data_IF_472926185920
#
_entry.id   IF_472926185920
#
_cell.length_a   1.000
_cell.length_b   1.000
_cell.length_c   1.000
_cell.angle_alpha   90.00
_cell.angle_beta   90.00
_cell.angle_gamma   90.00
#
_symmetry.space_group_name_H-M   'P 1'
#
loop_
_entity.id
_entity.type
_entity.pdbx_description
1 polymer ?
#
# COMPACT_ATOMS: atom_id res chain seq x y z
N UNK A 1 26.47 -21.15 -11.97
CA UNK A 1 26.63 -20.27 -10.65
C UNK A 1 25.28 -19.16 -11.14
N UNK A 2 24.28 -19.63 -10.03
CA UNK A 2 23.07 -18.39 -9.54
C UNK A 2 24.31 -16.93 -9.28
N UNK A 3 23.32 -16.02 -10.04
CA UNK A 3 24.01 -14.83 -9.84
C UNK A 3 23.34 -14.05 -8.32
N UNK A 4 24.13 -13.93 -7.40
CA UNK A 4 23.56 -13.63 -5.70
C UNK A 4 23.20 -12.75 -6.69
N UNK A 5 21.34 -12.54 -6.03
CA UNK A 5 20.40 -11.82 -6.44
C UNK A 5 20.54 -10.51 -5.17
N UNK A 6 21.34 -9.76 -5.43
CA UNK A 6 21.57 -8.48 -4.55
C UNK A 6 20.12 -7.89 -4.32
N UNK A 7 19.51 -8.19 -3.71
CA UNK A 7 18.23 -7.45 -3.55
C UNK A 7 18.26 -6.21 -2.49
N UNK A 8 18.04 -4.95 -3.13
CA UNK A 8 17.78 -3.74 -2.26
C UNK A 8 17.15 -3.66 -0.99
N UNK A 9 18.13 -3.16 0.64
CA UNK A 9 17.82 -3.73 1.76
C UNK A 9 17.09 -2.53 2.36
N UNK A 10 15.72 -2.21 2.69
CA UNK A 10 15.40 -1.16 3.42
C UNK A 10 16.72 -0.21 4.22
N UNK A 11 17.81 -1.07 4.58
CA UNK A 11 18.66 -0.79 5.53
C UNK A 11 19.40 0.10 5.13
N UNK A 12 19.38 0.49 3.58
CA UNK A 12 20.53 0.61 2.52
C UNK A 12 19.75 1.67 1.98
N UNK A 13 18.59 2.30 2.29
CA UNK A 13 17.83 3.00 1.76
C UNK A 13 18.11 4.39 2.10
N UNK A 14 17.95 5.56 1.55
CA UNK A 14 17.59 7.08 2.25
C UNK A 14 16.43 7.53 2.22
N UNK A 15 16.17 7.48 3.46
CA UNK A 15 14.86 7.24 4.06
C UNK A 15 14.43 8.90 4.58
N UNK A 16 15.15 9.96 4.77
CA UNK A 16 15.20 11.17 5.48
C UNK A 16 14.21 12.05 4.54
N UNK A 17 13.41 12.82 5.41
CA UNK A 17 12.56 13.21 4.85
C UNK A 17 11.76 13.17 3.67
N UNK A 18 11.99 11.51 3.02
CA UNK A 18 11.10 10.73 1.96
C UNK A 18 9.62 10.07 2.24
N UNK A 19 9.01 10.13 1.68
CA UNK A 19 7.98 9.97 1.48
C UNK A 19 8.17 8.37 0.87
N UNK A 20 7.23 7.58 1.60
CA UNK A 20 8.10 5.88 1.51
C UNK A 20 6.63 5.11 1.34
N UNK A 21 6.47 4.93 0.00
CA UNK A 21 5.55 3.65 -0.61
C UNK A 21 5.52 2.41 0.34
N UNK A 22 4.29 1.76 0.85
CA UNK A 22 5.20 0.35 1.33
C UNK A 22 3.77 -0.31 1.42
N UNK A 23 3.63 -1.53 0.54
CA UNK A 23 3.28 -2.78 0.40
C UNK A 23 3.37 -3.46 1.42
N UNK A 24 2.33 -3.63 1.82
CA UNK A 24 2.38 -4.77 3.06
C UNK A 24 1.24 -6.18 2.60
N UNK A 25 1.22 -6.93 3.76
CA UNK A 25 0.40 -7.45 3.81
C UNK A 25 -0.34 -7.93 5.43
N UNK A 26 -1.52 -6.79 4.78
CA UNK A 26 -2.03 -6.96 6.03
C UNK A 26 -3.73 -7.81 5.33
N UNK A 27 -3.68 -8.39 4.84
CA UNK A 27 -5.43 -9.21 4.32
C UNK A 27 -5.67 -10.16 5.45
N UNK A 28 -6.17 -9.22 6.56
CA UNK A 28 -6.69 -10.42 7.87
C UNK A 28 -8.25 -9.59 7.88
N UNK A 29 -8.70 -8.51 7.36
CA UNK A 29 -10.13 -8.33 7.08
C UNK A 29 -10.88 -9.70 6.58
N UNK A 30 -12.25 -9.90 7.38
CA UNK A 30 -12.82 -10.56 6.80
C UNK A 30 -14.45 -10.05 7.26
N UNK A 31 -15.30 -9.54 6.66
CA UNK A 31 -16.64 -9.15 6.75
C UNK A 31 -16.59 -7.97 7.55
N UNK A 32 -15.70 -7.02 6.82
CA UNK A 32 -15.24 -5.91 8.09
C UNK A 32 -14.49 -5.80 9.48
N UNK A 33 -14.07 -7.15 9.74
CA UNK A 33 -13.67 -7.55 11.06
C UNK A 33 -12.15 -7.96 10.79
N UNK A 34 -11.44 -7.65 11.90
CA UNK A 34 -10.32 -8.42 12.17
C UNK A 34 -10.14 -9.49 13.28
N UNK A 35 -9.67 -10.77 12.38
CA UNK A 35 -9.78 -11.89 13.58
C UNK A 35 -8.46 -12.38 14.14
N UNK A 36 -7.26 -11.81 13.52
CA UNK A 36 -5.96 -12.42 13.75
C UNK A 36 -5.20 -11.40 13.33
N UNK A 37 -4.54 -9.77 14.17
CA UNK A 37 -4.31 -9.26 13.83
C UNK A 37 -2.80 -9.18 13.21
N UNK A 38 -1.80 -10.49 13.60
CA UNK A 38 -0.40 -11.02 12.93
C UNK A 38 -0.07 -10.32 12.24
N UNK A 39 -0.49 -10.26 11.36
CA UNK A 39 0.34 -9.70 9.92
C UNK A 39 0.47 -8.65 10.01
N UNK A 40 -0.38 -7.32 10.46
CA UNK A 40 -0.15 -6.24 10.58
C UNK A 40 0.84 -5.97 11.86
N UNK A 41 0.86 -6.26 12.78
CA UNK A 41 1.85 -6.41 13.84
C UNK A 41 2.71 -7.00 13.21
N UNK A 42 3.36 -7.78 12.27
CA UNK A 42 4.38 -8.32 11.92
C UNK A 42 5.09 -7.09 10.73
N UNK A 43 4.72 -5.97 10.04
CA UNK A 43 5.35 -5.12 9.97
C UNK A 43 5.91 -3.72 11.06
N UNK A 44 4.94 -3.88 12.03
CA UNK A 44 5.71 -2.86 12.89
C UNK A 44 6.95 -2.65 12.50
N UNK A 45 7.81 -3.59 12.86
CA UNK A 45 9.34 -3.33 12.70
C UNK A 45 9.61 -2.61 10.95
N UNK A 46 9.16 -3.00 10.70
CA UNK A 46 9.64 -2.01 8.85
C UNK A 46 8.85 -0.65 9.14
N UNK A 47 7.92 -0.33 9.31
CA UNK A 47 7.07 0.94 9.66
C UNK A 47 8.05 1.55 11.03
N UNK A 48 8.31 0.74 11.75
CA UNK A 48 9.49 1.75 12.79
C UNK A 48 10.91 2.11 12.43
N UNK A 49 11.18 1.43 11.56
CA UNK A 49 12.43 1.90 10.88
C UNK A 49 12.09 2.85 10.10
N UNK A 50 11.11 3.25 9.35
CA UNK A 50 10.83 4.02 8.54
C UNK A 50 11.14 5.20 9.34
N UNK A 51 10.12 5.43 10.13
CA UNK A 51 9.63 6.15 10.75
C UNK A 51 11.08 7.38 12.12
N UNK A 52 11.80 6.13 12.42
CA UNK A 52 12.58 6.05 13.08
C UNK A 52 14.18 6.67 12.16
N UNK A 53 14.03 6.68 10.94
CA UNK A 53 14.99 7.10 10.14
C UNK A 53 14.44 9.09 9.65
N UNK A 54 13.12 9.43 9.93
CA UNK A 54 12.61 10.11 9.40
C UNK A 54 11.56 9.89 7.90
N UNK A 55 11.46 8.91 7.51
CA UNK A 55 10.44 8.90 6.45
C UNK A 55 9.10 8.73 7.02
N UNK A 56 8.97 9.35 5.92
CA UNK A 56 6.76 9.44 5.89
C UNK A 56 6.33 8.45 5.66
N UNK A 57 5.09 7.42 5.48
CA UNK A 57 4.59 6.47 5.07
C UNK A 57 3.03 6.59 4.73
N UNK A 58 2.97 6.12 3.82
CA UNK A 58 2.28 5.88 2.67
C UNK A 58 2.31 4.32 2.54
N UNK A 59 1.35 4.11 3.31
CA UNK A 59 0.93 2.10 3.25
C UNK A 59 -0.05 1.57 2.07
N UNK A 60 -0.17 0.57 1.39
CA UNK A 60 -1.22 0.04 0.77
C UNK A 60 -1.45 -1.88 1.26
N UNK A 61 -2.32 -1.99 1.00
CA UNK A 61 -2.28 -3.85 0.88
C UNK A 61 -3.83 -4.08 0.19
N UNK A 62 -3.94 -5.10 -0.09
CA UNK A 62 -5.02 -5.53 -0.47
C UNK A 62 -5.67 -6.28 1.13
N UNK A 63 -7.10 -6.25 0.18
CA UNK A 63 -8.12 -6.83 1.16
C UNK A 63 -8.96 -7.81 -0.06
N UNK A 64 -9.25 -9.42 0.71
CA UNK A 64 -10.38 -10.02 0.17
C UNK A 64 -9.59 -10.19 -1.12
N UNK A 65 -11.19 -10.35 -2.08
CA UNK A 65 -11.35 -11.06 -3.51
C UNK A 65 -12.59 -9.57 -4.07
N UNK A 66 -12.20 -8.29 -3.83
CA UNK A 66 -13.43 -7.83 -4.29
C UNK A 66 -14.19 -7.90 -5.93
N UNK A 67 -12.97 -8.66 -6.63
CA UNK A 67 -13.65 -8.28 -8.49
C UNK A 67 -14.38 -9.72 -8.62
N UNK A 68 -15.37 -9.91 -8.58
CA UNK A 68 -16.31 -10.84 -9.49
C UNK A 68 -15.30 -11.57 -10.92
N UNK A 69 -15.26 -12.63 -10.70
CA UNK A 69 -14.39 -13.42 -12.04
C UNK A 69 -14.95 -13.49 -13.04
N UNK A 70 -16.85 -13.64 -12.92
CA UNK A 70 -17.51 -13.67 -14.02
C UNK A 70 -17.90 -12.41 -14.91
N UNK A 71 -18.30 -11.49 -14.03
CA UNK A 71 -18.60 -10.46 -14.64
C UNK A 71 -17.55 -9.18 -14.83
N UNK A 72 -16.83 -9.23 -14.05
CA UNK A 72 -15.15 -8.57 -13.90
C UNK A 72 -15.61 -7.84 -13.09
N UNK A 73 -16.58 -7.00 -12.77
CA UNK A 73 -16.98 -5.79 -11.91
C UNK A 73 -16.20 -5.66 -10.52
N UNK A 74 -16.07 -4.59 -10.26
CA UNK A 74 -14.74 -4.78 -8.61
C UNK A 74 -16.42 -4.10 -7.47
N UNK A 75 -16.63 -4.65 -6.59
CA UNK A 75 -17.31 -4.21 -5.52
C UNK A 75 -16.32 -3.57 -4.72
N UNK A 76 -17.00 -2.12 -4.20
CA UNK A 76 -15.90 -1.20 -3.13
C UNK A 76 -17.57 -1.56 -1.87
N UNK A 77 -16.89 -2.60 -0.75
CA UNK A 77 -17.86 -2.56 0.40
C UNK A 77 -17.25 -2.62 1.68
N UNK A 78 -17.62 -2.53 3.07
CA UNK A 78 -16.88 -2.67 3.88
C UNK A 78 -16.50 -4.02 4.29
N UNK A 79 -17.22 -4.93 3.96
CA UNK A 79 -16.42 -6.23 3.99
C UNK A 79 -14.88 -6.75 3.15
N UNK A 80 -14.65 -5.65 2.47
CA UNK A 80 -12.81 -5.39 1.82
C UNK A 80 -12.52 -4.47 2.35
N UNK A 81 -12.79 -3.42 2.94
CA UNK A 81 -12.27 -1.86 3.16
C UNK A 81 -10.86 -2.60 4.28
N UNK A 82 -10.49 -1.11 4.31
CA UNK A 82 -8.85 -1.33 4.89
C UNK A 82 -9.31 -0.76 6.14
N UNK A 83 -10.47 0.39 6.45
CA UNK A 83 -10.92 0.85 7.55
C UNK A 83 -10.09 0.25 9.18
N UNK A 84 -10.83 -1.20 9.49
CA UNK A 84 -10.58 -1.73 10.53
C UNK A 84 -9.20 -1.86 10.94
N UNK A 85 -8.23 -1.91 9.53
CA UNK A 85 -6.67 -1.79 9.78
C UNK A 85 -6.14 -0.92 10.20
N UNK A 86 -6.74 0.53 9.50
CA UNK A 86 -6.52 1.53 10.17
C UNK A 86 -6.80 2.40 11.22
N UNK A 87 -8.18 1.71 12.04
CA UNK A 87 -8.61 1.84 13.24
C UNK A 87 -7.49 0.88 13.93
N UNK A 88 -7.71 0.25 14.15
CA UNK A 88 -6.36 -0.86 14.90
C UNK A 88 -5.25 -0.23 14.90
N UNK A 89 -4.18 0.46 13.67
CA UNK A 89 -2.97 0.76 14.25
C UNK A 89 -3.06 2.00 14.25
N UNK A 90 -4.20 2.77 14.47
CA UNK A 90 -4.31 4.19 15.17
C UNK A 90 -4.43 3.95 16.47
N UNK A 91 -5.19 3.04 17.28
CA UNK A 91 -5.30 2.41 18.79
C UNK A 91 -4.30 2.17 18.91
N UNK A 92 -3.31 1.32 18.55
CA UNK A 92 -2.15 0.54 18.94
C UNK A 92 -1.20 0.78 18.89
N UNK A 93 -1.11 2.19 18.09
CA UNK A 93 0.58 2.78 18.03
C UNK A 93 -0.23 4.11 18.72
N UNK A 94 -0.94 4.60 19.04
CA UNK A 94 -1.57 6.12 18.99
C UNK A 94 -1.00 7.50 17.94
N UNK A 95 -1.18 6.88 16.83
CA UNK A 95 -1.09 7.17 15.96
C UNK A 95 -2.27 8.22 15.03
N UNK A 96 -1.96 9.18 14.34
CA UNK A 96 -3.32 9.84 13.21
C UNK A 96 -2.88 9.25 11.78
N UNK A 97 -3.82 8.16 11.45
CA UNK A 97 -3.49 7.81 9.65
C UNK A 97 -4.95 8.60 9.10
N UNK A 98 -4.51 8.68 7.65
CA UNK A 98 -6.01 8.95 6.76
C UNK A 98 -5.74 7.83 5.75
N UNK A 99 -7.21 8.13 5.38
CA UNK A 99 -7.66 7.09 4.39
C UNK A 99 -8.12 8.43 3.08
N UNK A 100 -7.65 8.20 1.92
CA UNK A 100 -8.24 9.20 0.57
C UNK A 100 -9.29 8.41 -0.09
N UNK A 101 -10.27 8.98 -0.25
CA UNK A 101 -11.30 8.59 -0.89
C UNK A 101 -10.93 9.07 -2.56
N UNK A 102 -11.01 8.37 -3.76
CA UNK A 102 -11.30 8.59 -5.02
C UNK A 102 -12.78 8.86 -6.15
N UNK A 103 -12.43 8.96 -6.78
CA UNK A 103 -13.82 8.50 -8.05
C UNK A 103 -13.89 6.98 -7.70
N UNK A 104 -15.24 6.94 -7.81
CA UNK A 104 -15.89 5.11 -7.50
C UNK A 104 -17.02 5.26 -9.11
N UNK A 105 -16.14 4.25 -9.98
CA UNK A 105 -17.19 3.97 -11.00
C UNK A 105 -17.68 2.58 -10.37
N UNK A 106 -19.26 2.39 -10.83
CA UNK A 106 -20.25 1.51 -10.18
C UNK A 106 -19.88 -0.40 -10.78
N UNK A 107 -18.77 -0.30 -12.03
CA UNK A 107 -18.38 -1.43 -11.88
C UNK A 107 -16.57 -1.54 -12.13
N UNK A 108 -16.29 -0.66 -12.10
CA UNK A 108 -14.69 -0.52 -12.55
C UNK A 108 -14.18 -0.28 -11.08
N UNK A 109 -14.54 -0.03 -9.76
CA UNK A 109 -14.01 0.67 -9.04
C UNK A 109 -13.37 1.72 -8.94
N UNK A 110 -12.28 2.45 -8.35
CA UNK A 110 -11.35 2.94 -8.56
C UNK A 110 -10.73 2.83 -9.98
N UNK A 111 -10.53 4.35 -10.53
CA UNK A 111 -10.14 3.75 -12.45
C UNK A 111 -9.13 4.66 -11.88
N UNK A 112 -8.50 5.14 -10.68
CA UNK A 112 -7.15 5.64 -10.72
C UNK A 112 -7.07 6.41 -9.04
N UNK A 113 -5.83 7.45 -9.34
CA UNK A 113 -5.73 8.07 -7.97
C UNK A 113 -5.53 9.21 -8.19
N UNK A 114 -6.76 10.20 -7.91
CA UNK A 114 -6.72 11.84 -8.00
C UNK A 114 -5.88 12.72 -7.36
N UNK A 115 -6.27 14.32 -8.00
CA UNK A 115 -5.25 15.06 -6.88
C UNK A 115 -5.93 15.31 -5.74
N UNK A 116 -6.77 14.72 -5.19
CA UNK A 116 -7.38 14.69 -3.91
C UNK A 116 -6.36 14.39 -2.91
N UNK A 117 -5.68 13.26 -3.01
CA UNK A 117 -4.84 12.97 -1.59
C UNK A 117 -4.00 13.81 -1.96
N UNK A 118 -3.39 15.05 -3.00
CA UNK A 118 -2.11 15.82 -2.30
C UNK A 118 -2.71 16.70 -1.43
N UNK A 119 -3.67 16.69 -0.37
CA UNK A 119 -4.17 17.69 0.66
C UNK A 119 -3.47 16.88 1.70
N UNK A 120 -3.42 15.02 1.98
CA UNK A 120 -3.19 14.32 3.31
C UNK A 120 -1.78 14.23 2.47
N UNK A 121 -0.93 14.16 1.57
CA UNK A 121 0.44 14.72 1.05
C UNK A 121 0.90 15.71 1.71
N UNK A 122 0.57 16.70 1.82
CA UNK A 122 0.93 18.34 2.61
C UNK A 122 0.99 18.04 3.98
N UNK A 123 -0.32 17.34 4.31
CA UNK A 123 -0.27 17.46 5.62
C UNK A 123 0.48 16.19 6.54
N UNK A 124 0.71 15.22 5.52
CA UNK A 124 2.03 13.94 6.07
C UNK A 124 3.27 14.74 5.74
N UNK A 125 3.50 15.84 5.25
CA UNK A 125 4.65 16.37 5.07
C UNK A 125 4.90 17.46 6.13
N UNK A 126 3.85 18.08 6.48
CA UNK A 126 3.97 19.36 7.57
C UNK A 126 3.68 18.37 9.33
N UNK A 127 3.44 17.04 9.25
CA UNK A 127 3.33 16.30 10.33
C UNK A 127 1.92 16.67 11.25
N UNK A 128 1.34 16.81 10.41
CA UNK A 128 -0.34 17.04 11.12
C UNK A 128 -1.18 16.07 11.11
N UNK A 129 -0.30 14.52 10.46
CA UNK A 129 -0.64 13.41 10.19
C UNK A 129 0.49 12.41 10.14
N UNK A 130 0.59 11.12 10.66
CA UNK A 130 1.29 9.97 11.13
C UNK A 130 1.69 9.49 9.29
N UNK A 131 0.42 9.42 9.20
CA UNK A 131 0.65 8.59 7.90
C UNK A 131 -0.16 8.68 6.99
N UNK A 132 -0.26 7.94 5.64
CA UNK A 132 -1.58 7.58 4.62
C UNK A 132 -1.93 6.50 4.60
N UNK A 133 -2.78 5.70 4.70
CA UNK A 133 -3.14 4.24 4.28
C UNK A 133 -4.47 4.39 3.13
N UNK A 134 -3.65 4.12 1.71
CA UNK A 134 -4.48 3.38 0.64
C UNK A 134 -5.42 2.76 1.06
N UNK A 135 -6.43 3.25 0.13
CA UNK A 135 -8.06 1.97 0.07
C UNK A 135 -7.21 0.95 -0.16
N UNK A 136 -7.66 -0.24 -0.28
CA UNK A 136 -7.30 -2.01 -0.77
C UNK A 136 -7.01 -1.83 -2.38
N UNK A 137 -6.15 -1.90 -2.69
CA UNK A 137 -5.22 -2.12 -3.76
C UNK A 137 -6.28 -2.54 -4.90
N UNK A 138 -6.82 -3.56 -4.65
CA UNK A 138 -7.74 -4.55 -5.31
C UNK A 138 -8.98 -3.96 -5.52
N UNK A 139 -9.34 -2.73 -4.97
CA UNK A 139 -10.42 -1.78 -5.74
C UNK A 139 -9.98 -1.01 -6.75
N UNK A 140 -8.82 -0.81 -7.62
CA UNK A 140 -8.78 0.01 -8.67
C UNK A 140 -8.49 -0.56 -9.85
N UNK A 141 -9.15 -0.02 -10.44
CA UNK A 141 -8.96 -0.63 -11.90
C UNK A 141 -7.65 -0.69 -12.67
N UNK A 142 -6.79 -2.05 -13.07
CA UNK A 142 -5.54 -2.26 -13.19
C UNK A 142 -4.71 -3.02 -12.35
N UNK A 143 -5.22 -3.06 -10.72
CA UNK A 143 -4.01 -3.46 -10.10
C UNK A 143 -3.88 -5.16 -10.32
N UNK A 144 -4.68 -5.89 -10.79
CA UNK A 144 -4.93 -6.93 -11.42
C UNK A 144 -4.57 -7.32 -12.87
N UNK A 145 -5.03 -6.28 -13.46
CA UNK A 145 -4.65 -6.60 -15.01
C UNK A 145 -3.01 -6.43 -15.28
N UNK A 146 -3.01 -7.55 -16.71
CA UNK A 146 -1.65 -7.05 -17.54
C UNK A 146 -2.17 -6.23 -19.06
N UNK A 147 -2.51 -5.16 -18.30
CA UNK A 147 -2.82 -4.20 -19.71
C UNK A 147 -2.13 -3.04 -19.07
N UNK A 148 -2.39 -1.84 -20.08
CA UNK A 148 -1.74 -0.22 -20.00
C UNK A 148 -2.72 0.25 -18.58
N UNK A 149 -3.66 -0.20 -18.40
CA UNK A 149 -4.20 0.37 -17.06
C UNK A 149 -3.58 -0.02 -15.63
N UNK A 150 -2.85 -0.88 -15.57
CA UNK A 150 -2.16 -1.77 -14.88
C UNK A 150 -0.90 -0.54 -15.38
N UNK A 151 -0.12 -0.69 -15.81
CA UNK A 151 1.10 0.49 -15.86
C UNK A 151 0.82 1.86 -15.43
N UNK A 152 -0.45 2.45 -15.97
CA UNK A 152 -1.10 3.69 -15.07
C UNK A 152 -1.49 3.85 -14.10
N UNK A 153 -1.72 2.82 -13.53
CA UNK A 153 -2.11 2.47 -12.17
C UNK A 153 -0.43 2.49 -11.09
N UNK A 154 0.20 1.61 -11.53
CA UNK A 154 1.93 1.59 -11.34
C UNK A 154 2.27 3.39 -11.44
N UNK A 155 2.35 4.24 -12.10
CA UNK A 155 3.17 4.95 -12.47
C UNK A 155 2.45 6.55 -11.48
N UNK A 156 1.03 6.13 -11.16
CA UNK A 156 0.31 7.09 -10.04
C UNK A 156 0.51 6.04 -8.87
N UNK A 157 0.88 5.61 -8.18
CA UNK A 157 1.33 4.82 -7.23
C UNK A 157 2.80 5.19 -6.78
N UNK A 158 3.41 5.14 -8.20
CA UNK A 158 4.69 5.97 -8.27
C UNK A 158 5.01 7.30 -7.86
N UNK A 159 3.84 8.03 -8.52
CA UNK A 159 4.03 9.47 -8.42
C UNK A 159 3.51 10.22 -7.05
N UNK A 160 3.42 9.18 -5.92
CA UNK A 160 2.99 9.46 -4.58
C UNK A 160 4.18 9.45 -3.72
N UNK A 161 5.31 8.88 -4.07
CA UNK A 161 6.47 8.81 -3.00
C UNK A 161 7.88 8.80 -3.88
N UNK A 162 8.84 9.21 -2.97
CA UNK A 162 9.77 9.15 -3.27
C UNK A 162 10.53 7.47 -3.81
N UNK A 163 10.24 6.74 -2.36
CA UNK A 163 11.03 5.09 -2.69
C UNK A 163 10.18 4.32 -2.44
N UNK A 164 10.38 3.26 -2.92
CA UNK A 164 9.16 2.28 -2.74
C UNK A 164 9.84 0.79 -1.82
N UNK A 165 9.16 0.50 -0.87
CA UNK A 165 9.49 -0.75 0.07
C UNK A 165 8.42 -1.72 0.29
N UNK A 166 8.72 -2.71 -0.84
CA UNK A 166 7.79 -4.12 -0.63
C UNK A 166 8.37 -4.78 1.12
N UNK A 167 6.80 -5.19 1.46
CA UNK A 167 6.92 -5.85 3.05
C UNK A 167 6.21 -7.12 2.97
N UNK A 168 5.12 -7.32 1.92
CA UNK A 168 4.59 -8.35 1.13
C UNK A 168 4.60 -9.84 0.84
N UNK A 169 5.64 -10.08 2.03
CA UNK A 169 6.31 -11.61 1.10
C UNK A 169 4.85 -12.75 0.84
N UNK A 170 4.05 -12.60 2.07
CA UNK A 170 3.08 -13.87 2.27
C UNK A 170 1.86 -13.62 1.10
N UNK A 171 1.40 -12.52 0.02
CA UNK A 171 0.67 -12.09 -0.66
C UNK A 171 1.59 -11.92 -1.83
N UNK A 172 2.61 -12.28 -2.48
CA UNK A 172 2.85 -11.84 -3.94
C UNK A 172 2.47 -12.03 -4.75
N UNK A 173 1.83 -11.78 -6.26
CA UNK A 173 1.25 -11.48 -7.52
C UNK A 173 2.28 -11.04 -8.39
N UNK A 174 2.31 -10.78 -9.58
CA UNK A 174 2.43 -9.63 -10.71
C UNK A 174 1.59 -8.63 -10.66
N UNK A 175 1.32 -7.94 -9.79
CA UNK A 175 0.27 -6.57 -9.83
C UNK A 175 0.90 -5.40 -9.93
N UNK A 176 0.14 -4.51 -10.13
CA UNK A 176 0.38 -2.98 -9.92
C UNK A 176 1.36 -2.59 -9.00
N UNK A 177 0.88 -3.09 -7.77
CA UNK A 177 1.11 -2.71 -6.21
C UNK A 177 2.57 -3.45 -5.56
N UNK A 178 3.05 -4.52 -6.86
CA UNK A 178 4.25 -5.12 -5.76
C UNK A 178 4.99 -5.44 -6.76
N UNK A 179 4.93 -5.30 -8.23
CA UNK A 179 5.73 -5.38 -9.08
C UNK A 179 6.18 -4.43 -10.30
N UNK A 180 4.96 -3.81 -10.73
CA UNK A 180 5.03 -2.60 -11.99
C UNK A 180 5.35 -1.20 -10.71
N UNK A 181 4.95 -1.31 -9.53
CA UNK A 181 5.98 0.38 -9.51
C UNK A 181 7.76 0.42 -9.36
N UNK A 182 7.84 -0.90 -9.29
CA UNK A 182 9.33 -1.21 -9.16
C UNK A 182 10.02 -0.77 -10.58
N UNK A 183 9.24 -0.26 -11.31
CA UNK A 183 9.61 0.27 -12.76
C UNK A 183 10.06 1.68 -12.68
N UNK A 184 9.61 2.55 -11.67
CA UNK A 184 9.38 3.83 -11.52
C UNK A 184 9.79 4.25 -10.23
N UNK A 185 10.13 3.46 -8.96
CA UNK A 185 11.00 4.12 -8.09
C UNK A 185 12.09 3.03 -7.42
N UNK A 186 13.14 3.47 -6.79
CA UNK A 186 14.01 3.44 -5.85
C UNK A 186 13.06 2.15 -5.26
N UNK A 187 13.61 0.58 -5.32
CA UNK A 187 12.68 -0.05 -4.58
C UNK A 187 13.70 -1.07 -3.74
N UNK A 188 13.34 -1.00 -2.63
CA UNK A 188 13.68 -1.88 -1.38
C UNK A 188 13.01 -3.14 -0.60
N UNK A 189 13.69 -4.10 -0.15
CA UNK A 189 12.94 -5.21 1.11
C UNK A 189 12.80 -4.83 2.14
N UNK A 190 11.37 -4.66 2.46
CA UNK A 190 11.02 -4.47 4.15
C UNK A 190 11.64 -5.56 4.76
N UNK A 191 11.67 -5.79 6.33
CA UNK A 191 12.42 -7.15 6.90
C UNK A 191 11.65 -8.38 6.90
N UNK A 192 10.36 -8.53 6.52
CA UNK A 192 9.48 -9.79 6.30
C UNK A 192 9.69 -10.22 4.44
N UNK A 193 10.52 -9.54 3.62
CA UNK A 193 10.80 -9.99 2.68
C UNK A 193 12.71 -10.45 2.62
N UNK A 194 13.25 -10.96 3.71
CA UNK A 194 14.65 -10.25 3.89
C UNK A 194 14.90 -11.74 4.44
#
# INVERSE_FOLDING_TARGET
MLKKLNIPLIQDADLKDKIVLVRVDHNVVKKGVIHDPYRIDATIGTLYHINARGGKVILMTHVGRPKDKKTGDIDISDDTSVQPIVDYLQQKLHITMKIPEFYRDEKRGYIGIETSINHLIRELKENHIDGIYLPNTRWFEGEEAESETSDRLALQLAGLADIFVNDAFGSWQPHASTVRVNRYLPSYAGFLMQ
#
